data_IF_632874517976
#
_entry.id   IF_632874517976
#
_cell.length_a   1.000
_cell.length_b   1.000
_cell.length_c   1.000
_cell.angle_alpha   90.00
_cell.angle_beta   90.00
_cell.angle_gamma   90.00
#
_symmetry.space_group_name_H-M   'P 1'
#
loop_
_entity.id
_entity.type
_entity.pdbx_description
1 polymer ?
#
# COMPACT_ATOMS: atom_id res chain seq x y z
N UNK A 1 40.71 4.24 -42.85
CA UNK A 1 39.61 3.66 -42.46
C UNK A 1 40.07 3.09 -41.03
N UNK A 2 39.55 3.49 -39.96
CA UNK A 2 39.72 2.84 -38.61
C UNK A 2 38.77 2.11 -37.94
N UNK A 3 38.56 0.77 -37.89
CA UNK A 3 37.46 -0.10 -37.87
C UNK A 3 37.83 0.05 -36.03
N UNK A 4 37.05 0.64 -35.60
CA UNK A 4 37.50 0.52 -34.28
C UNK A 4 36.37 -0.55 -33.71
N UNK A 5 37.07 -1.75 -33.40
CA UNK A 5 36.05 -3.29 -32.51
C UNK A 5 35.06 -2.40 -31.31
N UNK A 6 34.01 -2.79 -30.87
CA UNK A 6 33.42 -2.30 -29.72
C UNK A 6 32.90 -3.66 -29.51
N UNK A 7 33.53 -3.98 -27.79
CA UNK A 7 33.30 -5.30 -27.47
C UNK A 7 32.24 -4.99 -26.91
N UNK A 8 30.36 -5.49 -27.24
CA UNK A 8 29.73 -5.04 -26.39
C UNK A 8 29.53 -6.65 -25.16
N UNK A 9 30.16 -6.73 -23.97
CA UNK A 9 29.89 -7.81 -22.89
C UNK A 9 28.45 -7.45 -22.45
N UNK A 10 28.02 -8.69 -22.80
CA UNK A 10 26.41 -9.16 -21.99
C UNK A 10 27.03 -9.26 -20.61
N UNK A 11 26.93 -8.52 -19.79
CA UNK A 11 26.67 -8.69 -18.35
C UNK A 11 25.27 -9.28 -17.69
N UNK A 12 25.59 -11.05 -18.10
CA UNK A 12 23.96 -11.65 -17.14
C UNK A 12 24.15 -10.93 -15.86
N UNK A 13 23.19 -10.46 -15.64
CA UNK A 13 22.39 -10.08 -13.96
C UNK A 13 21.84 -11.30 -13.49
N UNK A 14 22.81 -12.43 -13.35
CA UNK A 14 22.06 -13.25 -12.51
C UNK A 14 21.53 -12.64 -11.35
N UNK A 15 19.98 -12.33 -10.91
CA UNK A 15 19.33 -11.82 -9.87
C UNK A 15 19.64 -13.35 -9.12
N UNK A 16 19.98 -13.45 -7.84
CA UNK A 16 19.57 -14.38 -7.02
C UNK A 16 18.21 -14.56 -7.08
N UNK A 17 18.00 -15.75 -6.92
CA UNK A 17 16.25 -15.82 -6.41
C UNK A 17 16.10 -15.30 -5.19
N UNK A 18 15.25 -14.90 -5.06
CA UNK A 18 14.99 -13.83 -3.93
C UNK A 18 14.02 -14.87 -2.82
N UNK A 19 13.48 -15.91 -3.23
CA UNK A 19 12.48 -16.10 -2.10
C UNK A 19 13.27 -17.53 -1.45
N UNK A 20 14.92 -18.04 -1.74
CA UNK A 20 15.35 -18.62 -1.17
C UNK A 20 15.94 -17.85 0.34
N UNK A 21 16.36 -17.12 0.44
CA UNK A 21 16.69 -15.89 1.73
C UNK A 21 15.28 -15.67 2.58
N UNK A 22 14.20 -15.53 1.65
CA UNK A 22 12.91 -15.20 2.65
C UNK A 22 12.34 -16.43 3.78
N UNK A 23 12.68 -17.88 3.01
CA UNK A 23 12.45 -19.15 3.58
C UNK A 23 12.79 -19.53 4.81
N UNK A 24 14.80 -19.01 4.77
CA UNK A 24 15.37 -19.38 5.52
C UNK A 24 15.04 -18.84 6.70
N UNK A 25 14.92 -17.12 6.75
CA UNK A 25 14.39 -16.25 7.60
C UNK A 25 13.42 -16.14 8.44
N UNK A 26 12.07 -16.51 7.53
CA UNK A 26 11.13 -17.01 8.23
C UNK A 26 11.12 -18.88 9.23
N UNK A 27 11.86 -19.58 8.36
CA UNK A 27 11.95 -20.70 9.38
C UNK A 27 12.98 -20.28 10.87
N UNK A 28 13.74 -19.56 10.82
CA UNK A 28 14.74 -19.13 11.72
C UNK A 28 14.03 -18.65 12.81
N UNK A 29 13.28 -17.57 12.13
CA UNK A 29 11.91 -16.76 13.38
C UNK A 29 11.01 -17.99 14.20
N UNK A 30 10.64 -18.58 13.30
CA UNK A 30 9.44 -19.67 13.67
C UNK A 30 10.19 -20.31 14.91
N UNK A 31 11.47 -21.24 14.33
CA UNK A 31 12.18 -22.26 15.49
C UNK A 31 12.17 -21.46 16.44
N UNK A 32 12.87 -20.36 16.65
CA UNK A 32 13.43 -19.33 17.62
C UNK A 32 12.13 -18.81 18.41
N UNK A 33 10.91 -18.80 17.69
CA UNK A 33 9.67 -18.20 18.63
C UNK A 33 8.87 -19.57 19.55
N UNK A 34 9.18 -20.86 18.63
CA UNK A 34 9.02 -22.24 19.54
C UNK A 34 9.99 -22.34 20.73
N UNK A 35 10.83 -22.05 20.68
CA UNK A 35 12.00 -22.05 21.40
C UNK A 35 11.62 -21.19 23.00
N UNK A 36 11.20 -19.91 22.34
CA UNK A 36 11.05 -19.10 23.77
C UNK A 36 9.56 -19.53 24.27
N UNK A 37 8.72 -19.98 23.23
CA UNK A 37 7.74 -20.54 24.04
C UNK A 37 7.18 -21.86 24.83
N UNK A 38 8.42 -22.57 24.57
CA UNK A 38 8.81 -24.03 25.44
C UNK A 38 10.01 -23.87 26.54
N UNK A 39 10.03 -23.04 26.55
CA UNK A 39 11.41 -22.19 27.52
C UNK A 39 12.47 -23.12 27.02
N UNK A 40 12.69 -22.75 25.79
CA UNK A 40 14.20 -23.38 25.26
C UNK A 40 14.42 -25.28 25.14
N UNK A 41 13.13 -25.86 25.39
CA UNK A 41 12.73 -27.41 25.23
C UNK A 41 13.31 -27.55 23.66
N UNK A 42 14.23 -27.99 23.26
CA UNK A 42 14.57 -28.48 22.10
C UNK A 42 13.74 -30.00 21.86
N UNK A 43 13.49 -30.40 22.19
CA UNK A 43 12.81 -32.12 21.98
C UNK A 43 11.29 -31.72 21.43
N UNK A 44 10.91 -30.52 21.75
CA UNK A 44 9.57 -30.05 21.62
C UNK A 44 9.78 -29.63 19.81
N UNK A 45 10.41 -28.59 19.62
CA UNK A 45 10.56 -28.60 18.07
C UNK A 45 10.71 -29.90 17.15
N UNK A 46 11.32 -30.74 17.69
CA UNK A 46 12.00 -32.06 16.90
C UNK A 46 10.69 -32.45 16.85
N UNK A 47 9.82 -32.76 18.05
CA UNK A 47 8.57 -33.17 18.14
C UNK A 47 7.22 -33.47 17.08
N UNK A 48 8.06 -31.81 16.72
CA UNK A 48 6.38 -30.93 15.56
C UNK A 48 7.21 -30.85 14.30
N UNK A 49 8.44 -31.28 14.04
CA UNK A 49 8.99 -31.58 13.05
C UNK A 49 9.98 -30.12 12.46
N UNK A 50 9.88 -29.15 13.42
CA UNK A 50 10.10 -27.89 13.01
C UNK A 50 11.70 -28.09 12.84
N UNK A 51 12.22 -28.22 11.71
CA UNK A 51 13.78 -28.40 11.42
C UNK A 51 13.90 -27.54 10.15
N UNK A 52 15.07 -26.52 10.62
CA UNK A 52 15.62 -25.70 9.69
C UNK A 52 16.09 -26.28 8.44
N UNK A 53 16.59 -27.32 7.98
CA UNK A 53 17.21 -27.70 7.25
C UNK A 53 15.39 -28.26 5.71
N UNK A 54 13.99 -28.28 6.37
CA UNK A 54 12.80 -28.75 5.69
C UNK A 54 12.40 -27.56 5.75
N UNK A 55 11.70 -27.06 4.23
CA UNK A 55 10.33 -26.36 4.18
C UNK A 55 9.31 -26.44 4.82
N UNK A 56 8.86 -25.14 5.54
CA UNK A 56 7.98 -25.20 6.51
C UNK A 56 6.24 -25.26 6.01
N UNK A 57 6.26 -25.49 5.44
CA UNK A 57 5.08 -25.32 4.28
C UNK A 57 5.03 -26.70 3.53
N UNK A 58 6.02 -27.09 3.35
CA UNK A 58 6.05 -28.69 2.32
C UNK A 58 6.22 -29.73 3.11
N UNK A 59 6.96 -29.57 4.00
CA UNK A 59 6.85 -30.73 5.37
C UNK A 59 6.19 -30.81 6.65
N UNK A 60 4.55 -30.35 5.97
CA UNK A 60 3.46 -30.81 7.12
C UNK A 60 4.40 -30.47 8.97
N UNK A 61 5.02 -29.00 9.58
CA UNK A 61 5.10 -28.63 10.25
C UNK A 61 4.01 -29.13 11.72
N UNK A 62 3.91 -29.23 12.41
CA UNK A 62 2.61 -29.31 13.14
C UNK A 62 2.08 -28.13 13.58
N UNK A 63 1.21 -28.06 13.60
CA UNK A 63 0.57 -26.71 14.00
C UNK A 63 1.14 -25.51 13.25
N UNK A 64 2.17 -25.94 12.04
CA UNK A 64 2.12 -24.66 11.22
C UNK A 64 0.72 -24.66 9.83
N UNK A 65 0.25 -23.92 9.41
CA UNK A 65 -0.45 -23.86 8.45
C UNK A 65 -0.72 -22.74 7.61
N UNK A 66 -0.38 -22.81 5.96
CA UNK A 66 0.31 -22.73 5.27
C UNK A 66 -0.99 -21.91 4.28
N UNK A 67 -0.74 -20.94 3.49
CA UNK A 67 -1.96 -20.50 2.56
C UNK A 67 -2.06 -21.72 1.51
N UNK A 68 -2.89 -21.33 0.61
CA UNK A 68 -3.38 -22.05 -0.21
C UNK A 68 -2.35 -22.44 -1.48
N UNK A 69 -1.45 -21.85 -1.60
CA UNK A 69 0.05 -22.12 -2.25
C UNK A 69 0.77 -23.22 -1.97
N UNK A 70 1.23 -22.93 -0.47
CA UNK A 70 2.01 -23.32 0.35
C UNK A 70 3.26 -22.57 0.08
N UNK A 71 2.83 -21.39 0.01
CA UNK A 71 4.33 -20.25 -0.12
C UNK A 71 4.61 -19.67 1.04
N UNK A 72 3.14 -19.37 2.17
CA UNK A 72 3.57 -18.62 3.15
C UNK A 72 2.76 -18.93 4.25
N UNK A 73 3.53 -18.55 5.63
CA UNK A 73 2.27 -19.17 6.93
C UNK A 73 1.86 -18.62 7.29
N UNK A 74 0.50 -18.92 7.21
CA UNK A 74 -1.03 -17.80 7.55
C UNK A 74 -1.39 -17.94 9.19
N UNK A 75 -1.21 -19.38 9.67
CA UNK A 75 -1.66 -19.56 11.25
C UNK A 75 -0.60 -20.21 11.78
N UNK A 76 -0.59 -20.02 13.12
CA UNK A 76 0.33 -21.02 14.53
C UNK A 76 -1.03 -21.85 15.35
N UNK A 77 -1.16 -22.89 15.66
CA UNK A 77 -1.87 -23.40 16.08
C UNK A 77 -1.09 -24.38 17.19
N UNK A 78 -0.80 -24.01 18.37
CA UNK A 78 -0.24 -24.78 19.32
C UNK A 78 -1.12 -24.51 21.17
N UNK A 79 -1.95 -25.54 20.59
CA UNK A 79 -3.17 -25.74 21.28
C UNK A 79 -2.73 -26.87 22.44
N UNK A 80 -2.57 -26.89 23.93
CA UNK A 80 -2.54 -27.90 24.58
C UNK A 80 -1.52 -28.67 24.89
N UNK A 81 -0.09 -27.92 24.39
CA UNK A 81 1.20 -28.50 24.16
C UNK A 81 2.41 -28.78 25.85
N UNK A 82 1.47 -27.93 26.73
CA UNK A 82 1.97 -27.49 27.90
C UNK A 82 3.14 -26.93 27.88
N UNK A 83 2.89 -25.85 26.97
CA UNK A 83 3.70 -24.85 26.78
C UNK A 83 4.05 -24.23 28.00
N UNK A 84 5.34 -23.53 28.43
CA UNK A 84 5.57 -23.24 29.97
C UNK A 84 6.70 -21.70 29.71
N UNK A 85 7.33 -21.38 28.32
CA UNK A 85 8.06 -20.62 28.15
C UNK A 85 7.60 -18.97 28.31
N UNK A 86 7.54 -18.31 27.06
CA UNK A 86 7.27 -16.72 27.07
C UNK A 86 6.84 -16.36 25.31
N UNK A 87 6.01 -15.71 25.68
CA UNK A 87 5.49 -14.94 24.17
C UNK A 87 6.25 -13.80 23.65
N UNK A 88 7.43 -14.27 22.72
CA UNK A 88 8.43 -13.29 22.53
C UNK A 88 7.25 -12.70 21.01
N UNK A 89 7.03 -11.95 20.79
CA UNK A 89 6.40 -10.99 19.81
C UNK A 89 7.29 -10.85 18.65
N UNK A 90 8.25 -10.21 19.36
CA UNK A 90 8.96 -9.68 18.03
C UNK A 90 9.86 -10.99 17.54
N UNK A 91 9.72 -12.16 18.03
CA UNK A 91 10.12 -13.62 16.79
C UNK A 91 9.64 -14.30 15.55
N UNK A 92 7.96 -13.24 16.05
CA UNK A 92 6.90 -13.36 14.83
C UNK A 92 6.79 -12.48 13.77
N UNK A 93 6.35 -11.20 14.79
CA UNK A 93 6.36 -9.58 14.10
C UNK A 93 7.37 -8.81 13.82
N UNK A 94 8.76 -9.65 13.92
CA UNK A 94 9.72 -8.99 13.63
C UNK A 94 10.24 -9.18 12.03
N UNK A 95 10.09 -10.28 11.56
CA UNK A 95 10.38 -10.92 9.86
C UNK A 95 9.38 -10.22 9.32
N UNK A 96 9.85 -9.71 8.29
CA UNK A 96 8.52 -9.08 7.42
C UNK A 96 7.67 -10.22 6.82
N UNK A 97 8.40 -10.81 5.97
CA UNK A 97 7.64 -12.01 5.26
C UNK A 97 6.28 -12.05 6.63
N UNK A 98 6.62 -13.06 7.39
CA UNK A 98 5.85 -13.24 8.60
C UNK A 98 5.16 -12.47 9.03
N UNK A 99 5.84 -11.42 9.13
CA UNK A 99 4.39 -10.38 10.01
C UNK A 99 3.49 -10.11 8.64
N UNK A 100 3.64 -10.11 7.60
CA UNK A 100 2.92 -9.64 6.32
C UNK A 100 1.76 -11.06 6.17
N UNK A 101 2.14 -12.44 6.13
CA UNK A 101 1.08 -13.68 5.61
C UNK A 101 0.28 -13.81 7.58
N UNK A 102 0.98 -13.63 8.28
CA UNK A 102 0.49 -14.22 9.72
C UNK A 102 -0.63 -13.79 10.01
N UNK A 103 -1.77 -14.65 9.97
CA UNK A 103 -3.25 -14.00 10.27
C UNK A 103 -4.14 -14.77 11.31
N UNK A 104 -3.44 -15.82 12.31
CA UNK A 104 -4.13 -16.62 13.38
C UNK A 104 -2.67 -16.90 14.07
N UNK A 105 -3.24 -16.67 15.54
CA UNK A 105 -2.29 -17.40 16.33
C UNK A 105 -2.85 -17.79 17.58
N UNK A 106 -3.15 -19.50 17.47
CA UNK A 106 -3.60 -20.01 18.66
C UNK A 106 -2.52 -20.85 20.01
N UNK A 107 -2.63 -20.45 21.57
CA UNK A 107 -1.75 -20.83 22.27
C UNK A 107 -2.50 -21.15 23.07
N UNK A 108 -3.60 -20.92 23.27
CA UNK A 108 -4.70 -21.12 24.28
C UNK A 108 -4.47 -22.74 24.79
N UNK A 109 -4.51 -23.43 26.35
CA UNK A 109 -4.56 -24.51 27.01
C UNK A 109 -3.10 -24.84 26.76
N UNK A 110 -2.32 -24.26 27.52
CA UNK A 110 -1.11 -24.11 27.76
C UNK A 110 -0.68 -23.56 29.01
N UNK A 111 0.74 -23.28 29.42
CA UNK A 111 1.21 -22.85 30.46
C UNK A 111 2.07 -21.81 30.40
N UNK A 112 2.11 -20.96 29.47
CA UNK A 112 2.57 -19.78 28.74
C UNK A 112 2.66 -18.63 29.64
N UNK A 113 3.84 -18.23 30.39
CA UNK A 113 3.80 -16.90 31.32
C UNK A 113 4.31 -15.80 30.69
N UNK A 114 4.53 -14.71 31.66
CA UNK A 114 4.97 -13.80 31.51
C UNK A 114 4.11 -12.44 30.35
N UNK A 115 4.74 -11.33 29.98
CA UNK A 115 3.72 -10.38 29.17
C UNK A 115 3.52 -10.85 27.98
N UNK A 116 2.89 -9.92 27.21
CA UNK A 116 2.43 -10.07 25.80
C UNK A 116 3.25 -8.76 25.36
N UNK A 117 4.52 -8.90 24.65
CA UNK A 117 5.06 -7.31 24.16
C UNK A 117 4.38 -6.43 22.55
N UNK A 118 4.62 -5.15 23.41
CA UNK A 118 3.68 -4.74 22.07
C UNK A 118 3.80 -4.56 21.15
N UNK A 119 5.06 -5.49 20.71
CA UNK A 119 5.93 -5.35 19.25
C UNK A 119 4.72 -6.68 18.68
N UNK A 120 3.98 -7.08 18.75
CA UNK A 120 2.84 -7.91 18.69
C UNK A 120 1.85 -6.81 17.69
N UNK A 121 1.90 -5.83 17.67
CA UNK A 121 0.94 -4.67 16.93
C UNK A 121 1.58 -4.25 15.76
N UNK A 122 3.19 -4.98 15.54
CA UNK A 122 3.81 -5.28 14.54
C UNK A 122 3.33 -5.72 13.34
N UNK A 123 2.44 -7.42 14.05
CA UNK A 123 1.78 -8.13 12.86
C UNK A 123 0.40 -7.46 12.42
N UNK A 124 0.77 -6.61 11.68
CA UNK A 124 0.08 -5.48 10.89
C UNK A 124 0.19 -5.50 9.58
N UNK A 125 -0.95 -5.06 8.46
CA UNK A 125 -0.71 -4.74 7.22
C UNK A 125 0.18 -3.84 6.80
N UNK A 126 1.68 -3.86 6.34
CA UNK A 126 2.74 -3.05 5.48
C UNK A 126 2.02 -2.41 4.14
N UNK A 127 0.95 -3.24 3.25
CA UNK A 127 0.81 -2.74 2.07
C UNK A 127 -0.93 -2.38 1.84
N UNK A 128 -0.91 -1.28 1.16
CA UNK A 128 -2.79 -1.66 1.09
C UNK A 128 -3.21 -2.81 -0.17
N UNK A 129 -2.39 -3.47 -0.58
CA UNK A 129 -2.75 -4.15 -1.23
C UNK A 129 -2.85 -5.84 -0.93
N UNK A 130 -2.39 -5.92 0.05
CA UNK A 130 -2.65 -7.40 0.92
C UNK A 130 -3.57 -6.98 1.87
N UNK A 131 -4.43 -7.97 2.11
CA UNK A 131 -5.39 -8.43 3.26
C UNK A 131 -4.20 -9.08 4.22
N UNK A 132 -3.23 -8.32 4.63
CA UNK A 132 -2.16 -9.22 5.66
C UNK A 132 -2.30 -8.40 7.25
N UNK A 133 -2.50 -9.72 8.53
CA UNK A 133 -2.28 -8.63 9.80
C UNK A 133 -3.23 -9.82 10.74
N UNK A 134 -2.50 -9.88 12.03
CA UNK A 134 -3.28 -10.43 12.83
C UNK A 134 -4.83 -10.60 12.85
N UNK A 135 -5.44 -11.33 12.60
CA UNK A 135 -6.83 -11.66 12.35
C UNK A 135 -7.60 -12.24 13.48
N UNK A 136 -6.72 -13.35 14.13
CA UNK A 136 -7.60 -14.05 15.35
C UNK A 136 -6.24 -14.04 16.51
N UNK A 137 -6.50 -13.89 17.14
CA UNK A 137 -5.46 -14.54 18.39
C UNK A 137 -6.33 -15.19 19.54
N UNK A 138 -5.92 -16.28 20.04
CA UNK A 138 -6.57 -17.00 21.30
C UNK A 138 -5.45 -17.28 21.95
N UNK A 139 -5.28 -17.11 23.13
CA UNK A 139 -4.78 -17.39 24.32
C UNK A 139 -5.00 -17.84 25.75
N UNK A 140 -6.28 -17.56 25.25
CA UNK A 140 -7.26 -18.33 26.75
C UNK A 140 -6.79 -19.20 27.46
N UNK A 141 -6.47 -19.55 29.00
CA UNK A 141 -5.90 -21.17 29.89
C UNK A 141 -4.52 -20.53 29.49
N UNK A 142 -4.23 -19.57 30.07
CA UNK A 142 -2.42 -19.57 30.30
C UNK A 142 -1.95 -19.27 31.44
N UNK A 143 -0.69 -18.53 31.56
CA UNK A 143 -0.33 -18.09 32.74
C UNK A 143 0.05 -16.30 32.40
N UNK A 144 -0.19 -16.13 31.40
CA UNK A 144 0.06 -14.41 31.00
C UNK A 144 -0.15 -13.90 31.96
N UNK A 145 0.88 -12.06 32.08
CA UNK A 145 0.71 -11.35 32.81
C UNK A 145 0.97 -10.05 32.18
N UNK A 146 0.67 -8.97 33.28
CA UNK A 146 1.11 -7.54 32.97
C UNK A 146 -0.08 -6.74 31.86
N UNK A 147 -0.14 -5.79 31.11
CA UNK A 147 -0.85 -5.14 30.72
C UNK A 147 -1.32 -5.87 28.99
N UNK A 148 -2.30 -5.84 28.85
CA UNK A 148 -2.95 -6.33 27.58
C UNK A 148 -2.66 -5.16 26.76
N UNK A 149 -1.28 -5.56 25.85
CA UNK A 149 -0.74 -4.07 24.48
C UNK A 149 -1.94 -3.69 23.69
N UNK A 150 -1.72 -2.49 23.25
CA UNK A 150 -3.13 -2.08 21.85
C UNK A 150 -2.51 -2.74 21.00
N UNK A 151 -3.42 -3.95 20.34
CA UNK A 151 -3.67 -4.85 19.35
C UNK A 151 -4.16 -3.64 18.07
N UNK A 152 -4.20 -4.15 16.84
CA UNK A 152 -4.87 -3.19 15.74
C UNK A 152 -6.09 -3.73 16.10
N UNK A 153 -7.41 -3.87 16.90
CA UNK A 153 -8.77 -4.74 17.07
C UNK A 153 -9.46 -4.14 16.19
N UNK A 154 -9.35 -3.34 15.34
CA UNK A 154 -10.40 -3.10 13.73
C UNK A 154 -10.17 -4.48 12.99
N UNK A 155 -8.55 -5.18 13.18
CA UNK A 155 -8.89 -6.12 12.25
C UNK A 155 -8.58 -7.51 12.84
N UNK A 156 -8.92 -7.48 13.96
CA UNK A 156 -9.45 -8.61 14.93
C UNK A 156 -10.77 -9.39 14.54
N UNK A 157 -10.99 -10.29 14.19
CA UNK A 157 -11.55 -10.92 14.18
C UNK A 157 -12.36 -12.21 15.46
N UNK A 158 -11.38 -12.25 15.61
CA UNK A 158 -11.61 -13.36 17.29
C UNK A 158 -10.36 -12.95 17.98
N UNK A 159 -10.73 -13.16 19.42
CA UNK A 159 -10.11 -12.32 20.17
C UNK A 159 -10.30 -12.82 21.54
N UNK A 160 -9.22 -13.80 22.67
CA UNK A 160 -9.76 -14.20 23.62
C UNK A 160 -7.97 -14.35 24.28
N UNK A 161 -8.57 -13.74 25.30
CA UNK A 161 -7.18 -13.96 26.48
C UNK A 161 -8.03 -14.24 27.97
N UNK A 162 -9.03 -14.52 27.70
CA UNK A 162 -9.48 -15.48 29.43
C UNK A 162 -8.83 -16.40 30.08
N UNK A 163 -8.86 -16.31 31.22
CA UNK A 163 -8.74 -17.46 32.26
C UNK A 163 -6.67 -17.20 32.24
N UNK A 164 -6.80 -15.90 32.74
CA UNK A 164 -5.01 -15.38 32.13
C UNK A 164 -4.54 -14.69 33.88
N UNK A 165 -3.50 -13.89 34.17
CA UNK A 165 -2.86 -13.33 35.25
C UNK A 165 -2.69 -11.81 34.32
N UNK A 166 -3.35 -11.34 33.35
CA UNK A 166 -3.46 -9.81 33.13
C UNK A 166 -4.14 -8.87 33.78
N UNK A 167 -3.56 -7.44 33.75
CA UNK A 167 -3.80 -6.70 35.18
C UNK A 167 -3.99 -5.07 34.56
N UNK A 168 -4.42 -4.35 35.21
CA UNK A 168 -4.33 -3.22 34.70
C UNK A 168 -5.79 -2.99 33.51
N UNK A 169 -6.39 -1.47 33.12
CA UNK A 169 -7.20 -1.05 31.90
C UNK A 169 -7.22 -2.02 30.71
N UNK A 170 -8.38 -2.87 30.30
CA UNK A 170 -9.13 -3.07 29.22
C UNK A 170 -8.75 -2.04 28.38
N UNK A 171 -7.56 -1.94 27.26
CA UNK A 171 -7.50 -1.19 26.16
C UNK A 171 -8.83 -1.13 25.43
N UNK A 172 -9.02 0.48 24.50
CA UNK A 172 -10.28 0.17 23.75
C UNK A 172 -10.51 -0.62 22.62
N UNK A 173 -11.04 -1.75 22.83
CA UNK A 173 -11.69 -2.62 21.91
C UNK A 173 -12.73 -2.49 20.55
N UNK A 174 -13.39 -1.07 21.05
CA UNK A 174 -14.20 -0.98 20.30
C UNK A 174 -15.87 -1.49 20.26
N UNK A 175 -15.73 -1.84 21.57
CA UNK A 175 -16.74 -3.08 21.28
C UNK A 175 -16.98 -4.36 20.18
N UNK A 176 -15.95 -4.64 19.63
CA UNK A 176 -15.71 -6.20 19.08
C UNK A 176 -15.39 -7.25 19.79
N UNK A 177 -15.51 -7.03 21.77
CA UNK A 177 -15.27 -8.25 22.01
C UNK A 177 -15.81 -7.98 23.19
N UNK A 178 -16.33 -9.83 23.78
CA UNK A 178 -17.40 -9.41 24.79
C UNK A 178 -16.85 -9.56 26.04
N UNK A 179 -17.24 -9.56 27.19
CA UNK A 179 -17.12 -9.77 28.65
C UNK A 179 -15.98 -11.18 28.60
N UNK A 180 -16.74 -11.94 27.85
CA UNK A 180 -16.07 -13.49 28.10
C UNK A 180 -14.55 -13.54 27.48
N UNK A 181 -14.20 -12.83 26.58
CA UNK A 181 -12.80 -12.82 25.94
C UNK A 181 -12.18 -12.27 27.05
N UNK A 182 -12.17 -11.57 28.25
CA UNK A 182 -11.30 -10.93 29.28
C UNK A 182 -11.65 -11.77 30.64
N UNK A 183 -12.66 -12.70 30.95
CA UNK A 183 -13.52 -13.05 32.02
C UNK A 183 -12.04 -13.89 32.36
N UNK A 184 -12.14 -14.35 34.24
CA UNK A 184 -10.99 -14.85 35.00
C UNK A 184 -9.72 -14.44 34.90
N UNK A 185 -9.48 -13.32 34.44
CA UNK A 185 -8.37 -12.30 35.02
C UNK A 185 -8.49 -11.37 36.31
N UNK A 186 -7.88 -11.51 37.24
CA UNK A 186 -8.74 -11.55 38.46
C UNK A 186 -8.57 -9.42 38.60
N UNK A 187 -7.43 -8.94 38.05
CA UNK A 187 -6.48 -8.14 38.23
C UNK A 187 -6.92 -6.76 36.55
N UNK A 188 -7.40 -7.59 35.57
CA UNK A 188 -8.10 -6.76 34.70
C UNK A 188 -9.51 -6.15 35.96
N UNK A 189 -9.72 -4.50 34.75
CA UNK A 189 -10.76 -3.60 34.68
C UNK A 189 -10.85 -2.79 33.75
N UNK A 190 -12.29 -2.21 33.44
CA UNK A 190 -12.61 -1.70 32.22
C UNK A 190 -13.44 -2.62 31.35
N UNK A 191 -14.29 -1.58 30.46
CA UNK A 191 -14.96 -2.16 29.64
C UNK A 191 -13.97 -3.32 28.70
N UNK A 192 -14.86 -4.29 28.36
CA UNK A 192 -16.26 -4.58 28.54
C UNK A 192 -16.63 -5.38 29.67
N UNK A 193 -15.05 -5.46 30.73
CA UNK A 193 -15.76 -5.67 32.00
C UNK A 193 -16.69 -4.93 32.73
N UNK A 194 -17.08 -5.26 33.93
CA UNK A 194 -18.55 -4.66 34.70
C UNK A 194 -17.20 -3.50 35.93
N UNK A 195 -16.29 -4.55 36.09
CA UNK A 195 -14.84 -3.85 36.81
C UNK A 195 -14.80 -3.02 36.63
N UNK A 196 -14.86 -1.55 37.55
CA UNK A 196 -14.16 -0.18 37.32
C UNK A 196 -12.70 0.11 37.40
N UNK A 197 -11.88 0.38 36.57
CA UNK A 197 -10.66 0.86 36.88
C UNK A 197 -10.68 1.39 38.28
N UNK A 198 -9.61 1.77 39.12
CA UNK A 198 -9.64 2.18 39.86
C UNK A 198 -8.83 3.75 39.76
N UNK A 199 -9.32 4.51 39.51
CA UNK A 199 -9.09 6.05 39.12
C UNK A 199 -8.11 6.37 40.17
N UNK A 200 -6.94 6.70 39.40
CA UNK A 200 -5.23 7.11 39.80
C UNK A 200 -6.06 8.67 40.68
N UNK A 201 -5.66 9.26 41.71
CA UNK A 201 -6.16 10.50 42.25
C UNK A 201 -5.57 11.40 41.27
N UNK A 202 -6.07 11.82 40.68
CA UNK A 202 -5.73 13.31 39.52
C UNK A 202 -5.54 14.43 40.04
N UNK A 203 -4.28 14.72 40.70
CA UNK A 203 -4.07 15.91 41.30
C UNK A 203 -4.26 17.13 40.12
N UNK A 204 -5.14 17.63 40.05
CA UNK A 204 -5.84 18.75 39.36
C UNK A 204 -4.40 19.37 38.25
N UNK A 205 -4.33 19.15 37.36
CA UNK A 205 -3.76 19.69 36.08
C UNK A 205 -4.71 19.90 35.01
N UNK A 206 -5.30 21.69 35.50
CA UNK A 206 -5.75 21.82 33.99
C UNK A 206 -4.36 21.84 32.75
N UNK A 207 -4.14 20.86 32.31
CA UNK A 207 -3.49 21.11 30.91
C UNK A 207 -4.26 21.24 29.52
N UNK A 208 -4.63 22.59 29.71
CA UNK A 208 -5.18 23.12 28.22
C UNK A 208 -4.50 21.80 26.63
N UNK A 209 -5.30 21.86 25.75
CA UNK A 209 -4.80 21.81 24.58
C UNK A 209 -3.53 21.50 23.91
N UNK A 210 -2.31 21.20 24.20
CA UNK A 210 -1.05 21.17 23.85
C UNK A 210 -1.40 20.76 21.97
N UNK A 211 -1.97 21.10 21.68
CA UNK A 211 -1.63 20.85 19.66
C UNK A 211 -0.34 21.19 19.93
N UNK A 212 0.58 19.84 19.59
CA UNK A 212 1.73 19.68 19.19
C UNK A 212 2.27 20.69 18.12
N UNK A 213 3.48 21.62 18.42
CA UNK A 213 3.44 22.94 17.61
C UNK A 213 4.43 22.97 16.54
N UNK A 214 5.18 21.42 16.48
CA UNK A 214 6.23 20.73 15.79
C UNK A 214 5.53 20.75 14.29
N UNK A 215 4.22 20.32 14.01
CA UNK A 215 4.06 20.09 12.55
C UNK A 215 3.78 21.46 12.03
N UNK A 216 3.08 22.06 12.67
CA UNK A 216 2.91 23.41 12.00
C UNK A 216 4.12 23.67 11.29
N UNK A 217 5.20 24.12 12.00
CA UNK A 217 6.28 24.44 11.33
C UNK A 217 7.01 23.87 10.22
N UNK A 218 6.59 22.98 9.85
CA UNK A 218 7.20 21.49 8.19
C UNK A 218 5.79 22.19 7.36
N UNK A 219 4.94 22.33 7.85
CA UNK A 219 3.56 22.87 6.47
C UNK A 219 4.29 24.09 6.22
N UNK A 220 4.92 25.46 7.12
CA UNK A 220 4.77 26.92 6.52
C UNK A 220 6.12 26.67 5.75
N UNK A 221 7.08 26.09 5.55
CA UNK A 221 8.46 26.21 5.29
C UNK A 221 7.98 25.61 3.42
N UNK A 222 7.46 24.67 3.34
CA UNK A 222 6.55 24.14 2.39
C UNK A 222 5.20 25.30 1.30
N UNK A 223 5.01 26.22 2.20
CA UNK A 223 3.77 26.95 1.28
C UNK A 223 4.86 28.22 0.89
N UNK A 224 6.06 28.57 1.25
CA UNK A 224 7.03 29.24 0.88
C UNK A 224 7.81 29.22 0.05
N UNK A 225 8.27 27.87 -0.10
CA UNK A 225 8.70 27.45 -1.07
C UNK A 225 8.31 27.30 -2.13
N UNK A 226 6.29 26.63 -2.49
CA UNK A 226 5.51 26.48 -3.52
C UNK A 226 5.42 27.94 -3.82
N UNK A 227 4.91 29.21 -3.01
CA UNK A 227 5.05 30.92 -3.42
C UNK A 227 6.46 31.14 -4.30
N UNK A 228 7.61 31.08 -3.62
CA UNK A 228 8.88 31.34 -4.12
C UNK A 228 9.04 30.80 -6.08
N UNK A 229 8.80 29.50 -6.07
CA UNK A 229 8.57 28.73 -7.05
C UNK A 229 7.58 29.54 -8.01
N UNK A 230 6.32 29.30 -7.16
CA UNK A 230 5.32 30.60 -8.83
C UNK A 230 5.67 31.66 -9.06
N UNK A 231 6.25 32.60 -8.32
CA UNK A 231 6.74 33.89 -8.60
C UNK A 231 7.80 33.49 -9.43
N UNK A 232 8.82 32.42 -9.52
CA UNK A 232 10.08 32.49 -10.47
C UNK A 232 9.44 31.97 -11.66
N UNK A 233 8.64 30.98 -11.93
CA UNK A 233 7.67 30.84 -12.78
C UNK A 233 6.92 32.17 -13.93
N UNK A 234 6.27 32.60 -13.27
CA UNK A 234 5.78 33.76 -13.54
C UNK A 234 7.22 34.79 -14.02
N UNK A 235 8.10 34.95 -13.26
CA UNK A 235 9.21 36.00 -14.10
C UNK A 235 9.73 35.45 -14.97
N UNK A 236 10.15 34.03 -15.76
CA UNK A 236 10.32 33.86 -16.55
C UNK A 236 9.07 33.85 -17.84
N UNK A 237 7.67 33.35 -17.52
CA UNK A 237 6.78 33.68 -18.58
C UNK A 237 6.79 35.10 -18.69
N UNK A 238 7.33 35.79 -18.00
CA UNK A 238 6.65 37.47 -18.07
C UNK A 238 7.86 37.74 -18.78
N UNK A 239 9.52 37.51 -18.49
CA UNK A 239 10.45 37.61 -19.74
C UNK A 239 10.36 37.20 -20.98
N UNK A 240 9.79 35.81 -21.15
CA UNK A 240 9.88 34.78 -22.22
C UNK A 240 8.26 35.67 -23.17
N UNK A 241 7.69 36.72 -22.65
CA UNK A 241 6.53 37.11 -23.22
C UNK A 241 7.12 38.11 -23.26
N UNK A 242 7.70 39.04 -22.62
CA UNK A 242 8.97 40.55 -23.33
C UNK A 242 9.38 40.08 -24.26
N UNK A 243 10.52 38.91 -24.73
CA UNK A 243 11.20 38.68 -25.31
C UNK A 243 10.09 37.93 -27.18
N UNK A 244 8.92 37.56 -26.67
CA UNK A 244 8.17 37.70 -27.91
C UNK A 244 7.91 38.79 -28.28
N UNK A 245 7.81 39.44 -27.94
CA UNK A 245 7.62 41.39 -28.43
C UNK A 245 8.58 41.94 -28.84
N UNK A 246 9.94 41.74 -28.33
CA UNK A 246 10.85 42.07 -28.87
C UNK A 246 11.10 41.86 -30.11
N UNK A 247 10.67 40.47 -30.87
CA UNK A 247 10.76 39.31 -31.82
C UNK A 247 9.61 40.28 -33.20
N UNK A 248 8.48 40.52 -32.21
CA UNK A 248 7.79 40.63 -33.21
C UNK A 248 7.33 42.10 -33.73
N UNK A 249 8.62 42.82 -32.99
CA UNK A 249 8.84 44.40 -32.85
C UNK A 249 9.81 44.22 -34.16
N UNK A 250 11.10 43.41 -34.42
CA UNK A 250 12.11 43.31 -35.38
C UNK A 250 11.38 42.83 -36.73
N UNK A 251 10.21 42.01 -37.01
CA UNK A 251 9.06 41.68 -38.14
C UNK A 251 8.64 42.85 -38.82
N UNK A 252 7.79 43.66 -37.61
CA UNK A 252 7.20 44.99 -38.00
C UNK A 252 8.01 46.04 -38.81
N UNK A 253 9.37 46.35 -38.21
CA UNK A 253 10.20 46.92 -38.64
C UNK A 253 10.48 46.95 -40.38
N UNK A 254 10.76 45.52 -40.53
CA UNK A 254 11.27 45.10 -41.70
C UNK A 254 9.87 45.02 -43.18
N UNK A 255 8.76 45.25 -42.35
CA UNK A 255 7.65 44.83 -43.01
C UNK A 255 7.67 46.51 -43.78
N UNK A 256 8.19 47.78 -43.54
CA UNK A 256 7.50 49.27 -43.94
C UNK A 256 8.58 49.70 -44.90
N UNK A 257 9.22 48.73 -45.50
CA UNK A 257 10.36 49.40 -46.64
C UNK A 257 9.68 49.04 -48.32
N UNK A 258 8.64 49.12 -48.34
CA UNK A 258 8.27 49.37 -50.01
C UNK A 258 6.81 49.76 -50.51
N UNK A 259 6.94 50.77 -50.83
CA UNK A 259 6.16 51.20 -51.97
C UNK A 259 4.83 51.41 -52.25
N UNK A 260 3.98 52.84 -51.51
CA UNK A 260 3.23 53.92 -52.03
C UNK A 260 1.49 53.75 -52.72
N UNK A 261 1.24 54.55 -52.92
CA UNK A 261 0.06 55.62 -52.73
C UNK A 261 -1.41 54.95 -53.26
N UNK A 262 -2.15 55.82 -52.73
CA UNK A 262 -3.48 56.38 -53.33
C UNK A 262 -4.94 55.61 -52.76
N UNK A 263 -5.10 55.95 -51.51
CA UNK A 263 -6.41 56.49 -51.37
C UNK A 263 -7.68 55.67 -51.37
N UNK A 264 -8.45 55.08 -50.08
CA UNK A 264 -9.98 55.67 -50.40
C UNK A 264 -10.57 54.93 -49.16
N UNK A 265 -11.16 54.91 -48.40
CA UNK A 265 -12.13 55.01 -47.20
C UNK A 265 -12.79 53.72 -46.70
N UNK A 266 -12.54 53.55 -45.23
CA UNK A 266 -13.40 53.44 -44.31
C UNK A 266 -14.40 52.16 -44.10
N UNK A 267 -13.46 50.87 -43.05
CA UNK A 267 -14.27 49.74 -42.13
C UNK A 267 -15.93 49.91 -41.45
N UNK A 268 -16.16 50.03 -40.85
CA UNK A 268 -16.58 48.59 -40.67
C UNK A 268 -17.80 47.89 -39.85
N UNK A 269 -18.16 47.15 -39.10
CA UNK A 269 -19.06 46.58 -37.88
C UNK A 269 -20.20 45.55 -38.50
N UNK A 270 -20.40 44.82 -37.17
CA UNK A 270 -19.81 43.74 -36.21
C UNK A 270 -21.24 43.23 -36.19
N UNK A 271 -21.22 41.75 -36.06
CA UNK A 271 -21.83 40.98 -34.51
C UNK A 271 -23.21 41.38 -34.47
N UNK A 272 -24.34 40.50 -34.77
CA UNK A 272 -24.92 39.58 -33.25
C UNK A 272 -25.32 38.20 -33.33
N UNK A 273 -25.43 37.55 -32.69
CA UNK A 273 -26.77 36.18 -32.12
C UNK A 273 -27.94 35.72 -33.05
N UNK A 274 -28.27 34.35 -33.04
CA UNK A 274 -28.57 33.17 -31.96
C UNK A 274 -28.83 32.12 -32.74
N UNK A 275 -28.00 30.82 -31.62
CA UNK A 275 -28.86 29.65 -31.79
C UNK A 275 -29.24 28.66 -32.31
N UNK A 276 -28.94 27.45 -31.84
CA UNK A 276 -29.53 26.21 -32.24
C UNK A 276 -29.14 25.07 -33.32
N UNK A 277 -28.88 23.84 -33.73
CA UNK A 277 -29.17 22.14 -32.73
C UNK A 277 -28.57 21.70 -33.68
N UNK A 278 -28.62 20.49 -32.98
CA UNK A 278 -28.33 19.26 -33.53
C UNK A 278 -27.80 18.75 -34.90
N UNK A 279 -26.93 17.38 -35.02
CA UNK A 279 -27.06 16.27 -35.88
C UNK A 279 -26.99 16.71 -37.01
N UNK A 280 -26.80 16.24 -38.47
CA UNK A 280 -25.88 14.70 -38.24
C UNK A 280 -25.19 14.36 -39.78
N UNK A 281 -24.48 13.45 -39.91
CA UNK A 281 -24.12 12.38 -40.66
C UNK A 281 -23.65 12.59 -42.14
N UNK A 282 -22.12 12.55 -42.09
CA UNK A 282 -21.80 11.23 -43.21
C UNK A 282 -21.97 12.27 -44.71
N UNK A 283 -21.01 12.07 -45.66
CA UNK A 283 -20.29 10.59 -45.79
C UNK A 283 -18.88 11.02 -46.76
N UNK A 284 -17.86 10.21 -46.88
CA UNK A 284 -16.82 10.27 -47.79
C UNK A 284 -16.22 11.09 -48.30
N UNK A 285 -14.40 10.71 -48.40
CA UNK A 285 -13.51 9.75 -48.44
C UNK A 285 -12.23 10.42 -48.72
N UNK A 286 -11.43 9.13 -48.22
CA UNK A 286 -10.39 8.97 -48.18
C UNK A 286 -9.31 9.86 -48.62
N UNK A 287 -8.59 10.19 -47.59
CA UNK A 287 -6.89 10.30 -47.99
C UNK A 287 -5.92 9.84 -46.75
N UNK A 288 -5.01 8.62 -46.62
CA UNK A 288 -4.46 7.98 -45.26
C UNK A 288 -3.72 9.24 -45.02
N UNK A 289 -3.90 9.44 -43.82
CA UNK A 289 -2.67 9.70 -42.51
C UNK A 289 -2.78 8.96 -41.28
N UNK A 290 -2.39 7.86 -41.26
CA UNK A 290 -2.18 7.05 -40.07
C UNK A 290 -1.53 8.14 -39.51
N UNK A 291 -2.42 8.53 -38.29
CA UNK A 291 -2.37 9.38 -37.06
C UNK A 291 -1.58 7.43 -36.39
N UNK A 292 -0.24 8.26 -36.02
CA UNK A 292 0.27 6.77 -35.28
C UNK A 292 0.09 7.47 -33.59
N UNK A 293 -1.06 6.18 -32.98
CA UNK A 293 -1.26 6.49 -31.69
C UNK A 293 -0.21 5.68 -31.22
N UNK A 294 0.66 6.17 -30.15
CA UNK A 294 1.41 5.97 -29.63
C UNK A 294 1.14 6.03 -28.46
N UNK A 295 -0.05 5.41 -28.14
CA UNK A 295 -1.35 5.26 -26.56
C UNK A 295 0.22 4.11 -25.85
N UNK A 296 0.63 4.91 -24.57
CA UNK A 296 1.40 4.48 -23.80
C UNK A 296 0.70 3.16 -23.15
N UNK A 297 1.02 1.74 -23.08
CA UNK A 297 0.44 1.26 -21.66
C UNK A 297 1.44 0.99 -20.77
N UNK A 298 1.10 1.57 -19.59
CA UNK A 298 1.79 0.49 -18.20
C UNK A 298 0.95 -0.47 -17.93
N UNK A 299 1.88 -2.02 -17.43
CA UNK A 299 1.66 -2.65 -16.55
C UNK A 299 2.25 -3.09 -15.52
N UNK A 300 1.37 -2.97 -14.48
CA UNK A 300 2.23 -2.77 -13.35
C UNK A 300 2.52 -4.62 -12.24
N UNK A 301 2.28 -5.30 -13.21
CA UNK A 301 1.77 -6.44 -12.71
C UNK A 301 2.93 -7.41 -13.59
N UNK A 302 4.19 -8.38 -12.67
CA UNK A 302 4.98 -9.73 -13.59
C UNK A 302 4.03 -10.71 -14.31
N UNK A 303 2.72 -10.61 -13.78
CA UNK A 303 1.69 -11.77 -14.31
C UNK A 303 1.31 -11.24 -16.08
N UNK A 304 1.26 -9.85 -16.53
CA UNK A 304 1.02 -9.68 -17.61
C UNK A 304 2.14 -9.54 -19.06
N UNK A 305 3.30 -10.33 -18.74
CA UNK A 305 4.46 -10.75 -19.82
C UNK A 305 3.68 -10.87 -21.25
N UNK A 306 3.76 -10.03 -22.13
CA UNK A 306 3.72 -10.42 -23.24
C UNK A 306 2.13 -9.55 -23.71
N UNK A 307 2.03 -8.68 -23.12
CA UNK A 307 0.46 -7.65 -23.50
C UNK A 307 1.30 -7.06 -24.12
N UNK A 308 0.88 -6.52 -25.87
CA UNK A 308 0.47 -5.43 -26.70
C UNK A 308 -0.60 -4.26 -26.16
N UNK A 309 -0.27 -2.82 -26.18
CA UNK A 309 -1.31 -2.35 -26.65
C UNK A 309 -2.23 -2.45 -27.76
N UNK A 310 -1.92 -2.94 -28.91
CA UNK A 310 -3.19 -3.83 -30.04
C UNK A 310 -3.90 -4.68 -29.73
N UNK A 311 -3.53 -5.71 -28.68
CA UNK A 311 -4.15 -6.64 -27.79
C UNK A 311 -5.29 -6.02 -27.13
N UNK A 312 -5.01 -5.08 -26.71
CA UNK A 312 -6.16 -4.68 -25.56
C UNK A 312 -7.18 -3.89 -26.51
N UNK A 313 -6.74 -3.41 -27.72
CA UNK A 313 -7.86 -2.68 -28.85
C UNK A 313 -8.82 -3.58 -29.49
N UNK A 314 -8.26 -5.14 -29.77
CA UNK A 314 -8.82 -6.04 -30.40
C UNK A 314 -9.63 -6.64 -28.86
N UNK A 315 -10.17 -7.14 -27.85
CA UNK A 315 -10.02 -7.57 -26.99
C UNK A 315 -11.43 -7.26 -26.46
N UNK A 316 -13.04 -8.66 -25.93
CA UNK A 316 -13.77 -7.74 -26.25
C UNK A 316 -14.32 -7.49 -25.07
N UNK A 317 -14.85 -5.78 -24.65
CA UNK A 317 -14.25 -4.95 -23.33
C UNK A 317 -15.96 -4.65 -23.55
N UNK A 318 -16.86 -4.26 -21.59
CA UNK A 318 -17.64 -4.57 -20.89
C UNK A 318 -17.36 -3.11 -20.22
N UNK A 319 -18.45 -1.91 -20.34
CA UNK A 319 -18.17 -0.76 -19.89
C UNK A 319 -18.32 -0.90 -18.64
N UNK A 320 -17.66 -0.72 -17.43
CA UNK A 320 -17.73 -0.64 -15.68
C UNK A 320 -18.23 0.81 -15.72
N UNK A 321 -18.04 1.69 -15.88
CA UNK A 321 -18.47 3.00 -15.73
C UNK A 321 -17.46 4.31 -16.30
N UNK A 322 -18.23 5.72 -16.30
CA UNK A 322 -17.57 6.55 -16.76
C UNK A 322 -17.46 7.87 -15.88
N UNK A 323 -16.29 8.34 -15.51
CA UNK A 323 -16.18 9.28 -14.82
C UNK A 323 -15.83 10.68 -15.39
N UNK A 324 -15.61 11.77 -14.92
CA UNK A 324 -15.35 13.15 -15.94
C UNK A 324 -14.26 13.33 -16.71
N UNK A 325 -13.35 12.60 -16.91
CA UNK A 325 -11.62 12.69 -17.39
C UNK A 325 -11.24 11.34 -17.76
N UNK A 326 -12.03 9.89 -17.25
CA UNK A 326 -11.78 8.74 -17.88
C UNK A 326 -13.29 7.72 -17.88
N UNK A 327 -12.90 6.67 -18.52
CA UNK A 327 -14.13 5.37 -18.80
C UNK A 327 -13.35 4.20 -18.65
N UNK A 328 -13.68 3.44 -18.10
CA UNK A 328 -13.17 1.90 -16.99
C UNK A 328 -14.27 0.99 -18.01
N UNK A 329 -13.51 0.24 -18.09
CA UNK A 329 -13.59 -1.04 -19.23
C UNK A 329 -13.71 -2.57 -18.27
N UNK A 330 -14.18 -3.80 -18.53
CA UNK A 330 -13.58 -4.58 -17.87
C UNK A 330 -13.34 -5.07 -19.47
N UNK A 331 -12.23 -5.74 -19.78
CA UNK A 331 -11.64 -6.48 -20.82
C UNK A 331 -11.14 -7.71 -20.11
N UNK A 332 -11.70 -8.45 -21.41
CA UNK A 332 -11.51 -10.16 -20.91
C UNK A 332 -10.09 -10.51 -21.67
N UNK A 333 -9.19 -10.74 -21.31
CA UNK A 333 -7.86 -10.85 -22.30
C UNK A 333 -7.71 -12.80 -22.01
N UNK A 334 -7.36 -13.65 -22.81
CA UNK A 334 -7.16 -14.95 -23.39
C UNK A 334 -6.61 -15.60 -21.88
N UNK A 335 -7.42 -16.71 -21.98
CA UNK A 335 -7.46 -17.85 -21.07
C UNK A 335 -8.44 -17.73 -19.57
N UNK A 336 -9.25 -16.49 -19.95
CA UNK A 336 -10.44 -15.99 -18.48
C UNK A 336 -9.90 -14.83 -17.92
N UNK A 337 -8.69 -14.59 -18.35
CA UNK A 337 -8.35 -13.18 -17.22
C UNK A 337 -9.26 -12.24 -17.66
N UNK A 338 -9.19 -10.94 -16.56
CA UNK A 338 -10.62 -10.29 -16.66
C UNK A 338 -9.26 -9.27 -15.95
N UNK A 339 -9.41 -7.91 -16.93
CA UNK A 339 -8.62 -6.88 -16.74
C UNK A 339 -9.48 -5.31 -16.45
N UNK A 340 -9.51 -4.66 -15.80
CA UNK A 340 -9.68 -3.29 -15.92
C UNK A 340 -9.22 -2.36 -16.20
N UNK A 341 -9.33 -1.54 -17.56
CA UNK A 341 -8.72 -0.84 -18.46
C UNK A 341 -9.47 0.69 -18.23
N UNK A 342 -8.58 1.54 -17.81
CA UNK A 342 -8.81 2.92 -17.11
C UNK A 342 -8.47 3.89 -18.75
N UNK A 343 -9.78 4.01 -19.58
CA UNK A 343 -8.99 4.74 -20.66
C UNK A 343 -9.32 6.35 -19.91
N UNK A 344 -8.47 7.79 -20.25
CA UNK A 344 -8.21 8.65 -20.10
C UNK A 344 -8.33 9.73 -21.29
N UNK A 345 -9.23 10.60 -21.27
CA UNK A 345 -9.80 11.32 -21.83
C UNK A 345 -8.56 12.81 -22.10
N UNK A 346 -8.29 13.32 -23.07
CA UNK A 346 -7.38 14.51 -23.68
C UNK A 346 -6.15 14.37 -22.78
N UNK A 347 -4.98 12.95 -22.97
CA UNK A 347 -3.50 13.26 -21.86
C UNK A 347 -2.65 13.96 -23.12
N UNK A 348 -2.19 15.10 -22.08
CA UNK A 348 -1.00 15.50 -22.64
C UNK A 348 -0.13 15.60 -21.45
N UNK A 349 0.38 14.66 -21.09
CA UNK A 349 1.36 14.17 -19.92
C UNK A 349 2.48 13.91 -20.99
N UNK A 350 3.35 14.71 -20.56
CA UNK A 350 4.66 14.01 -21.62
C UNK A 350 5.45 12.13 -20.68
N UNK A 351 6.35 11.74 -21.03
CA UNK A 351 6.78 10.77 -20.82
C UNK A 351 7.51 10.29 -19.84
N UNK A 352 8.12 12.07 -19.04
CA UNK A 352 8.90 12.58 -18.47
C UNK A 352 8.36 12.31 -17.21
N UNK A 353 6.82 12.54 -17.02
CA UNK A 353 6.05 13.09 -15.96
C UNK A 353 5.63 11.92 -15.48
N UNK A 354 5.36 10.82 -16.16
CA UNK A 354 4.95 9.40 -15.53
C UNK A 354 5.53 8.41 -15.50
N UNK A 355 7.12 8.56 -15.25
CA UNK A 355 8.05 7.77 -14.79
C UNK A 355 7.66 8.00 -13.32
#
# INVERSE_FOLDING_TARGET
>A
MNQVSIWVIFISFFYPSSSYSVEEEVKTSLISFLAKLANNNAQLGVNLGWNSSLDSCKNHWRGVTCDQKNTSVTKLVLIGLNLNGTLHATSLCGTKALAASIAALFLNGNNIGGGISAEIAKCKQFTHLYLGGLTMFLAQDNQLSGQIPKFDFSNLDQFNVSNNNFSGPIPDVGGHFSNSSFSGNPELCGKPLSKECPSLPLNGGNNSKSKSKDQTLMYTSYVVLAFAFLVLIIFKLCKLKKRKERVKGLEAVNKVAVVDDSVSKLAPTSTEYKSSVSRSENTGDSSENALVLNSMVVLESPVLNGLKFEHLLSAPAELLGRGKQFTLYKVMFGNGMTLVVKRIKDWEISNNEFE
#
